data_IF_617320768374
#
_entry.id   IF_617320768374
#
_cell.length_a   1.000
_cell.length_b   1.000
_cell.length_c   1.000
_cell.angle_alpha   90.00
_cell.angle_beta   90.00
_cell.angle_gamma   90.00
#
_symmetry.space_group_name_H-M   'P 1'
#
loop_
_entity.id
_entity.type
_entity.pdbx_description
1 polymer ?
#
# COMPACT_ATOMS: atom_id res chain seq x y z
N UNK A 1 -8.50 -22.15 -2.50
CA UNK A 1 -8.49 -21.09 -1.55
C UNK A 1 -7.55 -19.71 -1.25
N UNK A 2 -8.21 -18.91 -1.07
CA UNK A 2 -7.21 -17.25 -1.03
C UNK A 2 -6.05 -17.55 0.41
N UNK A 3 -5.28 -16.95 0.10
CA UNK A 3 -4.24 -16.46 0.74
C UNK A 3 -4.32 -15.36 1.53
N UNK A 4 -3.78 -15.13 2.65
CA UNK A 4 -2.90 -13.97 3.24
C UNK A 4 -1.76 -13.48 3.81
N UNK A 5 -1.67 -12.30 2.93
CA UNK A 5 -0.49 -11.47 3.18
C UNK A 5 -0.02 -10.78 4.25
N UNK A 6 0.66 -10.84 4.76
CA UNK A 6 0.61 -9.73 6.36
C UNK A 6 2.43 -9.69 6.21
N UNK A 7 2.27 -8.03 6.26
CA UNK A 7 3.99 -7.59 6.40
C UNK A 7 3.55 -6.31 7.03
N UNK A 8 4.92 -5.89 7.63
CA UNK A 8 4.97 -4.32 8.48
C UNK A 8 4.90 -3.28 7.76
N UNK A 9 4.42 -2.13 7.94
CA UNK A 9 3.74 -0.97 7.35
C UNK A 9 5.17 -0.26 8.41
N UNK A 10 6.07 0.10 7.73
CA UNK A 10 7.14 1.34 8.48
C UNK A 10 6.87 2.58 7.91
N UNK A 11 6.31 2.84 6.94
CA UNK A 11 6.00 3.66 6.63
C UNK A 11 4.29 4.20 6.22
N UNK A 12 3.85 5.37 6.11
CA UNK A 12 2.22 5.36 5.73
C UNK A 12 1.92 6.41 5.41
N UNK A 13 2.42 7.19 4.23
CA UNK A 13 2.08 8.11 3.56
C UNK A 13 0.57 8.53 3.04
N UNK A 14 0.13 7.16 2.36
CA UNK A 14 -1.26 7.16 2.13
C UNK A 14 -0.76 6.78 0.53
N UNK A 15 0.66 6.68 0.42
CA UNK A 15 0.99 6.12 -1.02
C UNK A 15 1.02 4.53 -1.68
N UNK A 16 1.60 3.92 -0.80
CA UNK A 16 1.69 2.17 -0.98
C UNK A 16 1.27 1.71 0.07
N UNK A 17 -0.15 1.19 1.01
CA UNK A 17 -1.39 1.35 0.17
C UNK A 17 -1.48 2.93 -0.11
N UNK A 18 -2.37 2.99 -1.16
CA UNK A 18 -3.17 4.23 -1.39
C UNK A 18 -4.66 3.97 -1.26
N UNK A 19 -5.26 4.14 0.17
CA UNK A 19 -6.84 4.26 0.15
C UNK A 19 -7.34 5.10 -0.32
N UNK A 20 -7.13 6.14 -1.41
CA UNK A 20 -8.00 7.08 -1.23
C UNK A 20 -8.99 6.58 -2.55
N UNK A 21 -9.99 7.84 -2.85
CA UNK A 21 -10.83 7.31 -4.05
C UNK A 21 -11.86 6.39 -3.86
N UNK A 22 -12.15 5.82 -3.12
CA UNK A 22 -13.35 4.55 -2.52
C UNK A 22 -12.35 3.27 -3.50
N UNK A 23 -11.62 3.20 -3.61
CA UNK A 23 -10.17 1.85 -3.90
C UNK A 23 -9.33 2.23 -2.78
N UNK A 24 -8.54 0.74 -2.51
CA UNK A 24 -7.34 0.72 -2.20
C UNK A 24 -6.40 -0.15 -3.04
N UNK A 25 -5.38 0.73 -3.17
CA UNK A 25 -4.24 -0.05 -4.37
C UNK A 25 -2.98 -0.07 -3.74
N UNK A 26 -2.14 -1.07 -3.95
CA UNK A 26 -0.63 -1.39 -3.94
C UNK A 26 -0.04 -1.56 -5.50
N UNK A 27 0.05 -0.23 -5.70
CA UNK A 27 0.81 0.01 -7.15
C UNK A 27 2.24 -0.16 -6.62
N UNK A 28 2.51 0.35 -6.43
CA UNK A 28 4.15 0.30 -5.53
C UNK A 28 4.37 0.10 -4.20
N UNK A 29 5.95 -0.44 -4.22
CA UNK A 29 6.39 -0.99 -3.37
C UNK A 29 6.12 -2.49 -3.09
N UNK A 30 6.58 -3.28 -1.90
CA UNK A 30 5.98 -4.54 -1.96
C UNK A 30 5.85 -5.56 -3.12
N UNK A 31 7.26 -5.49 -4.02
CA UNK A 31 6.95 -6.21 -5.03
C UNK A 31 6.79 -7.41 -5.41
N UNK A 32 7.55 -8.44 -3.99
CA UNK A 32 7.13 -9.93 -3.96
C UNK A 32 5.87 -10.19 -3.58
N UNK A 33 5.03 -9.29 -3.27
CA UNK A 33 3.58 -9.56 -2.71
C UNK A 33 2.63 -8.97 -3.72
N UNK A 34 2.93 -8.51 -4.82
CA UNK A 34 2.94 -7.66 -5.83
C UNK A 34 2.38 -9.01 -6.82
N UNK A 35 3.55 -9.78 -6.91
CA UNK A 35 4.08 -11.05 -7.55
C UNK A 35 3.63 -12.12 -7.86
N UNK A 36 2.63 -12.37 -6.27
CA UNK A 36 1.76 -13.75 -6.41
C UNK A 36 0.51 -13.81 -5.82
N UNK A 37 0.39 -12.52 -5.40
CA UNK A 37 -1.16 -12.23 -4.78
C UNK A 37 -2.08 -12.27 -5.98
N UNK A 38 -3.36 -13.12 -5.68
CA UNK A 38 -4.12 -13.48 -6.84
C UNK A 38 -5.72 -12.72 -6.24
N UNK A 39 -6.51 -12.43 -7.62
CA UNK A 39 -7.93 -12.44 -6.84
C UNK A 39 -8.50 -12.94 -5.53
N UNK A 40 -9.11 -12.59 -4.71
CA UNK A 40 -9.41 -13.64 -3.58
C UNK A 40 -8.25 -13.02 -2.31
N UNK A 41 -6.99 -12.89 -2.61
CA UNK A 41 -6.56 -13.27 -1.55
C UNK A 41 -6.49 -11.27 -0.61
N UNK A 42 -5.81 -11.75 0.55
CA UNK A 42 -5.73 -10.79 1.68
C UNK A 42 -4.86 -10.10 1.37
N UNK A 43 -4.64 -8.91 1.89
CA UNK A 43 -3.30 -7.92 2.32
C UNK A 43 -2.97 -7.60 2.94
N UNK A 44 -2.86 -7.79 4.57
CA UNK A 44 -2.71 -6.36 5.49
C UNK A 44 -1.60 -6.05 5.85
N UNK A 45 -1.51 -4.92 6.45
CA UNK A 45 -0.75 -3.86 6.90
C UNK A 45 -0.55 -3.70 8.26
N UNK A 46 0.54 -4.11 9.01
CA UNK A 46 0.70 -4.29 10.39
C UNK A 46 1.52 -3.74 10.48
N UNK A 47 1.06 -2.25 11.90
CA UNK A 47 2.28 -1.20 12.36
C UNK A 47 3.26 -1.77 12.62
N UNK A 48 4.50 -0.70 12.42
CA UNK A 48 5.91 -1.23 12.77
C UNK A 48 6.62 -0.35 14.25
N UNK A 49 7.61 -0.38 14.80
CA UNK A 49 8.12 -0.04 15.57
C UNK A 49 8.47 1.69 15.63
N UNK A 50 8.44 2.01 14.15
CA UNK A 50 9.04 3.73 14.03
C UNK A 50 7.39 4.01 13.73
N UNK A 51 6.26 3.54 13.62
CA UNK A 51 4.95 4.34 14.00
C UNK A 51 4.46 4.13 15.31
N UNK A 52 5.31 3.51 16.32
CA UNK A 52 4.65 3.53 17.04
C UNK A 52 2.90 2.00 17.57
N UNK A 53 3.44 1.57 16.40
CA UNK A 53 1.90 1.05 16.12
C UNK A 53 2.18 -0.87 15.63
N UNK A 54 3.03 -1.18 16.55
CA UNK A 54 2.84 -2.68 16.51
C UNK A 54 1.99 -3.38 17.27
N UNK A 55 1.51 -4.53 16.59
CA UNK A 55 0.34 -5.40 16.92
C UNK A 55 -1.19 -5.01 16.75
N UNK A 56 -0.68 -3.41 15.96
CA UNK A 56 -2.00 -2.93 15.01
C UNK A 56 -2.05 -2.98 13.98
N UNK A 57 -3.22 -2.74 13.55
CA UNK A 57 -3.70 -2.97 11.91
C UNK A 57 -3.74 -1.84 11.09
N UNK A 58 -2.79 -1.18 10.54
CA UNK A 58 -3.07 0.14 9.39
C UNK A 58 -4.04 -0.06 8.23
N UNK A 59 -4.03 -1.36 8.08
CA UNK A 59 -4.79 -2.09 6.57
C UNK A 59 -5.38 -2.98 6.36
N UNK A 60 -6.28 -3.34 5.67
CA UNK A 60 -6.32 -5.07 5.17
C UNK A 60 -7.02 -4.49 3.55
N UNK A 61 -6.74 -5.41 2.70
CA UNK A 61 -7.69 -5.49 1.42
C UNK A 61 -7.63 -6.61 0.95
N UNK A 62 -8.51 -6.93 0.44
CA UNK A 62 -8.80 -8.12 -0.24
C UNK A 62 -8.44 -7.89 -1.75
N UNK A 63 -7.75 -8.78 -2.64
CA UNK A 63 -7.38 -8.09 -4.50
C UNK A 63 -8.67 -8.34 -5.32
N UNK A 64 -9.18 -7.46 -5.37
CA UNK A 64 -10.28 -7.59 -6.26
C UNK A 64 -9.91 -7.32 -7.47
N UNK A 65 -9.26 -6.69 -8.11
CA UNK A 65 -7.86 -7.15 -9.44
C UNK A 65 -6.73 -6.54 -9.33
N UNK A 66 -6.17 -7.34 -10.54
CA UNK A 66 -4.43 -7.16 -10.35
C UNK A 66 -4.32 -6.93 -11.46
N UNK A 67 -3.98 -6.19 -11.98
CA UNK A 67 -3.60 -5.12 -13.53
C UNK A 67 -2.45 -4.84 -14.02
N UNK A 68 -1.91 -4.91 -15.00
CA UNK A 68 -0.66 -3.45 -14.94
C UNK A 68 -0.64 -2.36 -15.39
N UNK A 69 0.68 -1.97 -15.03
CA UNK A 69 0.71 -0.71 -15.06
C UNK A 69 0.55 0.46 -16.28
N UNK A 70 0.65 -0.23 -16.90
CA UNK A 70 -0.37 0.19 -18.09
C UNK A 70 -1.69 0.69 -18.45
N UNK A 71 -2.29 -0.29 -17.90
CA UNK A 71 -3.73 -1.20 -17.68
C UNK A 71 -4.32 0.20 -16.75
N UNK A 72 -3.05 0.52 -15.64
CA UNK A 72 -3.71 1.01 -14.60
C UNK A 72 -3.29 2.79 -14.97
N UNK A 73 -2.34 3.13 -15.93
CA UNK A 73 -1.89 4.20 -16.31
C UNK A 73 -3.41 5.07 -17.37
N UNK A 74 -3.98 4.02 -17.97
CA UNK A 74 -4.60 4.40 -19.04
C UNK A 74 -5.98 4.52 -18.84
N UNK A 75 -6.21 3.81 -18.02
CA UNK A 75 -7.91 3.38 -17.24
C UNK A 75 -8.51 4.92 -16.39
N UNK A 76 -9.43 5.43 -17.29
CA UNK A 76 -9.73 6.75 -16.78
C UNK A 76 -10.67 6.39 -15.20
N UNK A 77 -10.76 5.42 -15.04
CA UNK A 77 -11.38 4.90 -13.68
C UNK A 77 -10.17 5.30 -12.51
N UNK A 78 -8.50 5.07 -13.03
CA UNK A 78 -7.58 5.30 -12.20
C UNK A 78 -6.77 6.41 -12.44
N UNK A 79 -7.87 7.56 -13.01
CA UNK A 79 -7.24 8.94 -12.91
C UNK A 79 -6.49 9.73 -11.87
N UNK A 80 -8.03 9.68 -10.98
CA UNK A 80 -7.05 10.72 -9.63
C UNK A 80 -6.10 9.74 -8.75
N UNK A 81 -5.60 8.59 -9.11
CA UNK A 81 -4.65 8.11 -8.65
C UNK A 81 -3.44 8.47 -8.85
N UNK A 82 -3.15 9.03 -10.01
CA UNK A 82 -1.99 9.78 -10.34
C UNK A 82 -2.24 11.17 -9.57
N UNK A 83 -0.61 10.95 -9.27
CA UNK A 83 0.06 12.10 -8.67
C UNK A 83 -0.21 13.45 -9.58
N UNK A 84 -0.63 14.91 -8.27
CA UNK A 84 -0.95 16.09 -8.78
C UNK A 84 0.09 16.68 -7.74
N UNK A 85 1.22 17.11 -8.06
CA UNK A 85 2.14 17.59 -6.98
C UNK A 85 1.77 19.13 -6.22
N UNK A 86 1.15 19.40 -6.98
CA UNK A 86 0.61 21.22 -6.19
C UNK A 86 -1.04 20.81 -6.00
N UNK A 87 -1.53 19.82 -5.45
CA UNK A 87 -3.03 19.73 -5.11
C UNK A 87 -2.68 19.27 -3.43
N UNK A 88 -4.33 19.21 -3.55
CA UNK A 88 -3.88 18.45 -1.95
C UNK A 88 -2.99 17.46 -1.45
N UNK A 89 -3.17 16.77 0.12
CA UNK A 89 -1.93 15.71 0.37
C UNK A 89 -2.59 14.71 -0.49
N UNK A 90 -4.05 14.38 -0.59
CA UNK A 90 -4.68 13.04 -1.09
C UNK A 90 -4.03 12.85 -2.65
N UNK A 91 -4.19 13.52 -3.67
CA UNK A 91 -3.64 13.99 -4.78
C UNK A 91 -2.15 13.95 -4.64
N UNK A 92 -1.32 14.40 -3.69
CA UNK A 92 -0.23 14.74 -3.84
C UNK A 92 0.49 13.08 -4.14
N UNK A 93 0.06 12.21 -2.98
CA UNK A 93 0.45 10.58 -3.14
C UNK A 93 -0.09 9.28 -3.83
N UNK A 94 -0.90 10.30 -4.41
CA UNK A 94 -0.91 9.29 -6.23
C UNK A 94 0.00 8.65 -6.56
N UNK A 95 -0.72 6.75 -6.50
CA UNK A 95 0.69 6.11 -6.98
C UNK A 95 0.29 5.29 -8.14
N UNK A 96 -0.26 6.17 -9.25
CA UNK A 96 -0.24 5.49 -10.84
C UNK A 96 0.54 6.32 -11.63
N UNK A 97 2.05 5.84 -11.19
CA UNK A 97 3.16 6.85 -11.34
C UNK A 97 4.01 6.07 -12.54
N UNK A 98 3.88 4.87 -13.01
CA UNK A 98 4.46 4.32 -14.01
C UNK A 98 3.61 3.75 -15.18
N UNK A 99 4.27 4.09 -16.57
CA UNK A 99 3.83 3.31 -17.78
C UNK A 99 5.08 3.32 -18.49
N UNK A 100 4.50 2.78 -20.21
CA UNK A 100 5.67 2.93 -20.96
C UNK A 100 5.50 3.84 -22.39
N UNK A 101 6.61 4.28 -22.75
CA UNK A 101 6.58 4.96 -23.73
C UNK A 101 7.54 4.45 -24.58
N UNK A 102 7.15 3.78 -26.01
CA UNK A 102 8.07 3.19 -27.01
C UNK A 102 8.88 1.86 -25.93
N UNK A 103 8.23 1.66 -25.00
CA UNK A 103 8.49 -0.06 -24.81
C UNK A 103 9.68 0.65 -23.32
N UNK A 104 10.00 1.69 -23.33
CA UNK A 104 10.79 2.22 -22.25
C UNK A 104 9.95 2.71 -20.58
N UNK A 105 9.94 2.37 -19.49
CA UNK A 105 9.44 2.76 -18.39
C UNK A 105 9.71 4.47 -17.67
N UNK A 106 8.43 4.77 -17.83
CA UNK A 106 8.33 6.23 -17.59
C UNK A 106 7.73 6.84 -16.13
N UNK A 107 8.31 7.34 -15.58
CA UNK A 107 8.08 7.94 -13.85
C UNK A 107 7.25 9.28 -14.07
N UNK A 108 6.26 9.52 -13.53
CA UNK A 108 5.68 10.34 -13.12
C UNK A 108 6.50 11.05 -11.53
N UNK A 109 6.80 12.39 -11.79
CA UNK A 109 7.12 13.17 -10.75
C UNK A 109 6.47 13.04 -9.25
N UNK A 110 6.44 12.09 -8.38
CA UNK A 110 6.02 11.55 -7.23
C UNK A 110 6.59 11.40 -6.45
N UNK A 111 6.16 10.94 -4.67
CA UNK A 111 6.58 10.41 -3.99
C UNK A 111 8.11 9.30 -3.73
N UNK A 112 7.98 8.83 -5.48
CA UNK A 112 9.50 7.70 -5.42
C UNK A 112 9.65 8.88 -6.61
N UNK A 113 9.98 10.12 -6.64
CA UNK A 113 10.88 10.70 -7.55
C UNK A 113 12.08 11.43 -6.38
N UNK A 114 13.32 11.91 -7.05
CA UNK A 114 14.11 12.83 -6.85
C UNK A 114 13.46 14.46 -6.07
N UNK A 115 13.94 14.87 -5.27
CA UNK A 115 13.52 16.10 -5.01
C UNK A 115 13.04 17.02 -5.84
N UNK A 116 13.36 17.01 -7.08
CA UNK A 116 13.63 18.03 -8.39
C UNK A 116 12.62 17.30 -8.71
N UNK A 117 12.03 16.23 -8.60
CA UNK A 117 10.67 15.29 -9.40
C UNK A 117 10.82 14.67 -10.51
N UNK A 118 12.67 14.49 -10.93
CA UNK A 118 13.34 13.84 -11.75
C UNK A 118 13.27 12.50 -11.08
N UNK A 119 12.91 11.68 -12.94
CA UNK A 119 12.86 10.14 -12.42
C UNK A 119 13.79 9.29 -11.36
N UNK A 120 13.35 8.64 -10.27
CA UNK A 120 14.78 7.82 -9.43
C UNK A 120 14.68 6.41 -10.05
N UNK A 121 15.96 6.24 -10.60
CA UNK A 121 15.92 4.92 -11.59
C UNK A 121 15.55 3.95 -10.70
N UNK A 122 16.67 3.68 -9.18
CA UNK A 122 16.31 2.93 -8.79
C UNK A 122 14.99 2.44 -7.97
N UNK A 123 13.79 3.33 -7.51
CA UNK A 123 13.09 2.95 -7.79
C UNK A 123 12.10 2.48 -8.53
N UNK A 124 12.56 3.29 -10.32
CA UNK A 124 11.73 2.31 -11.28
C UNK A 124 12.30 0.88 -11.33
N UNK A 125 13.11 0.61 -11.12
CA UNK A 125 13.67 -0.91 -11.30
C UNK A 125 13.04 -1.85 -10.28
N UNK A 126 12.94 -1.10 -8.67
CA UNK A 126 12.47 -1.98 -7.96
C UNK A 126 10.80 -2.05 -8.10
N UNK A 127 9.93 -1.14 -8.04
CA UNK A 127 8.64 -1.20 -8.53
C UNK A 127 8.19 -1.97 -9.70
N UNK A 128 9.16 -1.68 -11.03
CA UNK A 128 8.89 -2.45 -12.21
C UNK A 128 9.32 -3.54 -12.45
N UNK A 129 10.18 -4.55 -11.21
CA UNK A 129 10.37 -5.60 -11.68
C UNK A 129 8.82 -6.56 -11.71
N UNK A 130 7.94 -6.02 -10.98
CA UNK A 130 6.90 -6.25 -10.96
C UNK A 130 5.54 -5.93 -11.63
N UNK A 131 5.52 -6.16 -12.73
CA UNK A 131 4.04 -5.57 -13.65
C UNK A 131 2.60 -5.86 -12.72
N UNK A 132 2.51 -5.84 -11.71
CA UNK A 132 1.14 -6.04 -10.92
C UNK A 132 0.80 -4.99 -10.06
N UNK A 133 -0.56 -3.81 -9.88
CA UNK A 133 -1.68 -3.27 -9.54
C UNK A 133 -1.91 -4.12 -8.60
N UNK A 134 -2.15 -4.30 -7.64
CA UNK A 134 -3.33 -4.69 -7.23
C UNK A 134 -4.13 -3.41 -6.19
N UNK A 135 -5.44 -4.20 -6.68
CA UNK A 135 -6.84 -3.29 -6.85
C UNK A 135 -7.58 -3.93 -5.84
N UNK A 136 -8.56 -2.81 -4.75
CA UNK A 136 -9.82 -3.49 -4.03
C UNK A 136 -10.36 -2.39 -3.78
N UNK A 137 -11.55 -2.78 -4.10
CA UNK A 137 -12.96 -2.82 -3.88
C UNK A 137 -13.40 -2.78 -2.48
N UNK A 138 -12.78 -3.83 -1.90
CA UNK A 138 -13.51 -4.76 -0.37
C UNK A 138 -12.47 -4.65 0.30
N UNK A 139 -11.66 -3.31 1.22
CA UNK A 139 -10.89 -2.64 1.90
C UNK A 139 -11.05 -2.24 3.76
N UNK A 140 -10.44 -2.13 4.42
CA UNK A 140 -10.42 -1.48 5.51
C UNK A 140 -9.52 -0.31 6.20
N UNK A 141 -9.09 0.93 6.13
CA UNK A 141 -8.18 1.95 6.12
C UNK A 141 -8.37 2.65 7.55
N UNK A 142 -7.12 1.94 8.00
CA UNK A 142 -7.53 2.77 9.57
C UNK A 142 -6.47 3.52 9.95
N UNK A 143 -5.33 4.23 9.07
CA UNK A 143 -4.61 5.34 9.38
C UNK A 143 -3.79 5.31 10.96
N UNK A 144 -3.97 6.17 11.02
CA UNK A 144 -3.87 6.85 12.33
C UNK A 144 -4.70 6.30 13.57
N UNK A 145 -6.14 5.95 13.14
CA UNK A 145 -6.63 4.86 13.70
C UNK A 145 -6.46 3.48 14.18
N UNK A 146 -5.51 3.31 13.67
CA UNK A 146 -4.97 1.75 13.65
C UNK A 146 -5.31 0.85 14.69
N UNK A 147 -5.90 -0.13 14.43
CA UNK A 147 -7.00 -1.11 15.36
C UNK A 147 -6.03 -1.51 16.16
N UNK A 148 -5.92 -1.90 17.26
CA UNK A 148 -5.07 -2.71 18.05
C UNK A 148 -5.81 -4.35 18.14
N UNK A 149 -5.63 -5.26 17.25
CA UNK A 149 -5.56 -6.45 17.13
C UNK A 149 -5.18 -7.24 18.00
N UNK A 150 -6.43 -8.26 18.94
CA UNK A 150 -6.33 -8.89 20.35
C UNK A 150 -5.18 -10.14 20.29
N UNK A 151 -3.93 -10.24 21.29
CA UNK A 151 -3.12 -10.57 20.96
C UNK A 151 -3.61 -12.76 21.29
N UNK A 152 -4.65 -12.73 21.92
CA UNK A 152 -4.54 -14.22 21.57
C UNK A 152 -5.04 -14.76 19.99
N UNK A 153 -5.06 -13.77 19.06
CA UNK A 153 -5.41 -13.52 17.29
C UNK A 153 -4.18 -13.89 16.94
N UNK A 154 -3.03 -12.80 17.33
CA UNK A 154 -1.82 -12.94 16.94
C UNK A 154 -1.25 -14.13 17.12
N UNK A 155 -0.69 -14.64 18.08
CA UNK A 155 -0.68 -15.66 18.58
C UNK A 155 -0.79 -16.90 17.82
N UNK A 156 -2.27 -17.12 17.73
CA UNK A 156 -3.11 -18.06 17.40
C UNK A 156 -2.74 -18.17 15.67
N UNK A 157 -2.72 -16.90 15.12
CA UNK A 157 -2.10 -16.48 13.55
C UNK A 157 -0.50 -16.81 13.98
N UNK A 158 0.03 -17.13 14.81
CA UNK A 158 1.37 -17.19 14.99
C UNK A 158 2.19 -16.09 14.08
N UNK A 159 1.67 -15.02 14.01
CA UNK A 159 2.42 -13.58 13.46
C UNK A 159 3.23 -12.95 14.28
N UNK A 160 4.44 -13.13 14.06
CA UNK A 160 5.29 -11.76 14.33
C UNK A 160 5.88 -10.69 14.05
N UNK A 161 6.07 -9.69 14.24
CA UNK A 161 6.40 -8.44 13.65
C UNK A 161 7.66 -8.32 13.53
N UNK A 162 7.63 -8.81 12.25
CA UNK A 162 9.73 -8.80 11.74
C UNK A 162 9.47 -8.11 10.01
N UNK A 163 10.45 -8.10 9.80
CA UNK A 163 11.04 -7.58 8.28
C UNK A 163 10.13 -8.68 7.51
N UNK A 164 9.52 -8.01 6.54
CA UNK A 164 9.75 -9.18 5.05
C UNK A 164 7.99 -9.11 5.13
N UNK A 165 7.20 -10.01 4.59
CA UNK A 165 5.71 -10.62 4.75
C UNK A 165 5.69 -11.98 5.13
N UNK A 166 4.55 -12.35 5.75
CA UNK A 166 4.06 -13.48 5.55
C UNK A 166 3.03 -14.14 4.70
N UNK A 167 3.09 -15.61 4.68
CA UNK A 167 2.24 -16.13 3.86
C UNK A 167 1.32 -16.83 5.27
N UNK A 168 -0.17 -16.97 4.95
CA UNK A 168 -1.43 -17.80 6.15
C UNK A 168 -2.27 -17.87 4.74
N UNK A 169 -2.80 -19.02 4.73
CA UNK A 169 -3.99 -19.69 4.40
C UNK A 169 -4.96 -18.94 5.00
N UNK A 170 -6.23 -18.96 3.99
CA UNK A 170 -7.23 -18.09 4.48
C UNK A 170 -7.75 -19.06 5.83
N UNK A 171 -7.82 -19.99 6.17
CA UNK A 171 -8.11 -20.64 7.86
C UNK A 171 -7.64 -20.10 8.44
N UNK A 172 -6.41 -20.06 8.59
CA UNK A 172 -5.60 -19.62 9.44
C UNK A 172 -5.59 -18.33 9.64
N UNK A 173 -5.53 -17.38 9.26
CA UNK A 173 -5.99 -16.24 9.48
C UNK A 173 -7.27 -15.80 9.58
N UNK A 174 -8.37 -16.56 9.03
CA UNK A 174 -10.11 -16.48 9.29
C UNK A 174 -10.81 -15.37 10.80
N UNK A 175 -9.65 -16.09 11.60
CA UNK A 175 -10.31 -15.31 12.89
C UNK A 175 -9.83 -13.89 12.98
N UNK A 176 -8.78 -13.90 12.28
CA UNK A 176 -8.53 -12.00 11.92
C UNK A 176 -9.34 -11.30 11.31
N UNK A 177 -9.88 -11.90 9.81
CA UNK A 177 -10.46 -11.43 9.47
C UNK A 177 -11.66 -11.07 9.43
N UNK A 178 -12.33 -11.76 10.36
CA UNK A 178 -14.13 -11.90 10.73
C UNK A 178 -13.74 -11.20 11.99
N UNK A 179 -13.16 -10.92 12.80
CA UNK A 179 -12.60 -9.23 13.76
C UNK A 179 -12.92 -8.25 13.01
N UNK A 180 -11.96 -8.15 11.76
CA UNK A 180 -12.30 -6.97 10.84
C UNK A 180 -13.55 -6.41 10.48
N UNK A 181 -14.02 -7.42 9.98
CA UNK A 181 -15.46 -7.71 9.31
C UNK A 181 -16.47 -7.48 10.22
N UNK A 182 -16.61 -8.09 11.53
CA UNK A 182 -17.81 -7.67 12.69
C UNK A 182 -17.27 -6.22 12.95
N UNK A 183 -16.82 -5.54 13.33
CA UNK A 183 -16.09 -4.63 14.17
C UNK A 183 -16.29 -2.82 13.51
N UNK A 184 -16.21 -3.56 12.31
CA UNK A 184 -15.49 -2.11 11.20
C UNK A 184 -16.55 -2.59 9.60
N UNK A 185 -16.83 -1.39 9.45
CA UNK A 185 -17.54 -0.99 8.10
C UNK A 185 -16.72 -1.85 6.80
N UNK A 186 -16.38 -1.89 6.02
CA UNK A 186 -15.07 -1.61 4.74
C UNK A 186 -15.69 -0.12 4.07
N UNK A 187 -14.34 0.11 3.15
CA UNK A 187 -14.12 1.07 2.35
C UNK A 187 -14.36 2.59 3.17
N UNK A 188 -14.01 2.77 4.45
CA UNK A 188 -14.14 3.27 5.41
C UNK A 188 -12.32 3.93 5.42
N UNK A 189 -12.33 5.42 5.54
CA UNK A 189 -11.18 5.61 6.17
C UNK A 189 -11.17 5.86 7.27
N UNK A 190 -10.89 5.28 8.58
CA UNK A 190 -11.29 5.68 9.65
C UNK A 190 -10.24 6.25 10.61
N UNK A 191 -8.88 6.79 10.21
CA UNK A 191 -7.67 7.53 9.95
C UNK A 191 -7.30 8.24 8.81
N UNK A 192 -6.66 8.99 8.83
CA UNK A 192 -5.39 9.38 7.83
C UNK A 192 -4.35 8.74 8.02
N UNK A 193 -3.80 8.53 7.22
CA UNK A 193 -2.18 7.72 7.26
C UNK A 193 -1.00 8.57 7.95
N UNK A 194 -0.59 7.84 8.68
CA UNK A 194 0.25 7.88 9.86
C UNK A 194 1.75 9.24 9.45
N UNK A 195 1.79 9.20 8.63
CA UNK A 195 2.94 10.22 7.53
C UNK A 195 1.90 11.42 6.71
N UNK A 196 1.21 11.45 7.00
CA UNK A 196 0.50 12.14 6.30
C UNK A 196 0.37 13.51 5.63
N UNK A 197 0.74 14.39 7.27
CA UNK A 197 1.57 16.16 6.95
C UNK A 197 2.80 15.53 6.36
N UNK A 198 3.58 15.08 6.06
CA UNK A 198 4.84 15.03 4.96
C UNK A 198 4.03 14.05 3.78
N UNK A 199 2.90 14.07 3.57
CA UNK A 199 2.79 13.56 2.18
C UNK A 199 3.65 13.67 1.14
N UNK A 200 4.50 15.38 0.55
CA UNK A 200 5.03 15.94 0.23
C UNK A 200 6.45 15.39 -0.06
N UNK A 201 6.96 14.84 0.98
CA UNK A 201 8.32 14.31 1.06
C UNK A 201 8.56 13.46 -0.05
N UNK A 202 9.73 13.04 -0.33
CA UNK A 202 10.06 11.77 -1.50
C UNK A 202 11.01 10.71 -0.29
N UNK A 203 10.73 9.68 -1.28
CA UNK A 203 11.23 8.73 -0.87
C UNK A 203 12.20 7.59 -1.81
N UNK A 204 13.51 6.94 -1.33
CA UNK A 204 14.58 6.34 -2.04
C UNK A 204 14.38 5.23 -1.54
N UNK A 205 14.35 3.74 -2.21
CA UNK A 205 13.94 2.50 -1.73
C UNK A 205 15.73 2.46 -1.47
N UNK A 206 16.62 2.81 -2.36
CA UNK A 206 18.06 2.20 -2.26
C UNK A 206 18.82 2.52 -0.67
N UNK A 207 18.24 3.54 0.12
CA UNK A 207 18.72 3.97 0.93
C UNK A 207 17.74 4.69 2.11
N UNK A 208 16.46 3.81 1.90
CA UNK A 208 15.32 3.98 3.03
C UNK A 208 15.31 6.00 3.76
N UNK A 209 15.78 6.42 2.71
CA UNK A 209 15.87 7.93 3.22
C UNK A 209 14.18 8.52 2.13
N UNK A 210 13.94 10.01 3.55
CA UNK A 210 12.70 10.46 3.31
C UNK A 210 13.31 11.59 3.32
N UNK A 211 13.13 12.74 1.81
CA UNK A 211 13.77 13.62 1.66
C UNK A 211 12.54 14.86 1.72
N UNK A 212 12.01 15.62 2.87
CA UNK A 212 11.42 16.89 2.59
C UNK A 212 11.51 17.80 1.12
N UNK A 213 9.95 18.03 1.12
CA UNK A 213 9.96 18.63 -0.09
C UNK A 213 10.11 20.30 0.68
N UNK A 214 11.00 20.84 0.24
CA UNK A 214 11.27 21.90 0.37
C UNK A 214 10.17 23.16 -0.19
#
# INVERSE_FOLDING_TARGET
MPNVYIYVVDRDFGFAPNPFHNICTLATCKPDIRRVAKVGDWIIGMGGLRLKATGKCIFAMEVSKSITFDEYWADPAYRDKKPLRNGSMKTIVGDNIYHRTNGNWQQSNSHHSHPDGTPNQHNILNDTRTNAVLISDNFFYFGTAAVKIPAPLLEKLGYRNSRGHRKFTFTQAHPFLSYLSSNFRPKILYGDPFDFEAAKSRYSVKNNKITPHT
#
